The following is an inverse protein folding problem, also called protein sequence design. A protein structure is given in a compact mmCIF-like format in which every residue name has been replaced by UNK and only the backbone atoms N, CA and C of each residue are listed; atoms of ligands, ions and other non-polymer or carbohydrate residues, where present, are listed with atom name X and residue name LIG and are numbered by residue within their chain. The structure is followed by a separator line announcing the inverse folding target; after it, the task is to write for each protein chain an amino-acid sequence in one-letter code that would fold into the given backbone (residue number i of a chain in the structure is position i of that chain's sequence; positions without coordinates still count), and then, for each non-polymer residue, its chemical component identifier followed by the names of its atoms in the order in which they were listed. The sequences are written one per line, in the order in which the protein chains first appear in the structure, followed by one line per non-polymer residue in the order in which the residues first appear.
data_IF_153108369368
#
_entry.id   IF_153108369368
#
_cell.length_a   1.000
_cell.length_b   1.000
_cell.length_c   1.000
_cell.angle_alpha   90.00
_cell.angle_beta   90.00
_cell.angle_gamma   90.00
#
_symmetry.space_group_name_H-M   'P 1'
#
loop_
_entity.id
_entity.type
_entity.pdbx_description
1 polymer ?
#
# COMPACT_ATOMS: atom_id res chain seq x y z
N UNK A 1 20.88 -11.36 -26.61
CA UNK A 1 19.75 -11.01 -26.49
C UNK A 1 19.14 -12.45 -26.89
N UNK A 2 19.11 -13.81 -25.93
CA UNK A 2 18.66 -14.88 -26.50
C UNK A 2 17.48 -15.71 -26.07
N UNK A 3 16.69 -14.81 -27.48
CA UNK A 3 14.46 -15.06 -26.82
C UNK A 3 15.13 -16.68 -27.86
N UNK A 4 14.43 -17.81 -26.80
CA UNK A 4 13.56 -19.00 -27.31
C UNK A 4 12.60 -18.73 -28.24
N UNK A 5 13.01 -19.15 -29.52
CA UNK A 5 11.87 -19.27 -31.12
C UNK A 5 11.66 -20.89 -31.13
N UNK A 6 10.43 -20.72 -32.09
CA UNK A 6 9.66 -22.07 -31.93
C UNK A 6 9.89 -22.26 -33.73
N UNK A 7 10.55 -21.89 -34.03
CA UNK A 7 10.57 -21.49 -35.63
C UNK A 7 11.73 -22.89 -35.80
N UNK A 8 10.84 -23.65 -36.93
CA UNK A 8 11.51 -25.30 -37.28
C UNK A 8 11.18 -26.34 -36.51
N UNK A 9 10.31 -26.24 -35.28
CA UNK A 9 10.14 -27.30 -34.08
C UNK A 9 8.62 -27.87 -34.51
N UNK A 10 7.92 -28.81 -34.65
CA UNK A 10 6.58 -29.44 -34.70
C UNK A 10 6.76 -30.48 -33.83
N UNK A 11 5.51 -29.77 -32.58
CA UNK A 11 4.99 -30.99 -31.89
C UNK A 11 4.16 -32.27 -32.72
N UNK A 12 4.88 -33.49 -32.19
CA UNK A 12 4.49 -34.91 -33.23
C UNK A 12 3.36 -35.06 -32.46
N UNK A 13 2.37 -36.11 -33.32
CA UNK A 13 1.40 -36.87 -33.18
C UNK A 13 1.46 -38.03 -31.88
N UNK A 14 2.34 -38.11 -31.74
CA UNK A 14 2.84 -40.10 -30.67
C UNK A 14 2.87 -39.03 -29.34
N UNK A 15 3.10 -37.68 -29.12
CA UNK A 15 3.06 -36.75 -27.92
C UNK A 15 1.62 -37.03 -27.13
N UNK A 16 2.51 -37.46 -25.98
CA UNK A 16 0.94 -37.99 -24.61
C UNK A 16 1.56 -37.01 -23.26
N UNK A 17 0.92 -37.87 -21.93
CA UNK A 17 1.09 -37.36 -20.89
C UNK A 17 2.75 -37.67 -20.18
N UNK A 18 3.39 -38.61 -21.09
CA UNK A 18 4.34 -39.72 -20.34
C UNK A 18 5.71 -38.97 -21.60
N UNK A 19 5.50 -38.65 -22.90
CA UNK A 19 6.82 -39.16 -23.58
C UNK A 19 6.01 -37.32 -24.47
N UNK A 20 6.86 -36.41 -25.17
CA UNK A 20 6.64 -35.26 -25.88
C UNK A 20 7.54 -36.23 -27.36
N UNK A 21 7.07 -36.22 -28.48
CA UNK A 21 6.97 -36.13 -29.88
C UNK A 21 7.61 -34.52 -30.16
N UNK A 22 8.83 -34.42 -30.52
CA UNK A 22 9.07 -33.51 -31.31
C UNK A 22 9.92 -33.94 -32.78
N UNK A 23 9.79 -32.97 -33.97
CA UNK A 23 10.71 -32.68 -34.70
C UNK A 23 11.07 -31.85 -35.62
N UNK A 24 12.43 -31.25 -35.45
CA UNK A 24 12.69 -30.17 -35.66
C UNK A 24 13.73 -30.23 -36.95
N UNK A 25 14.08 -29.27 -37.77
CA UNK A 25 14.72 -29.20 -38.68
C UNK A 25 16.24 -28.49 -38.43
N UNK A 26 16.73 -28.33 -37.07
CA UNK A 26 17.69 -28.03 -36.98
C UNK A 26 18.53 -28.82 -35.83
N UNK A 27 19.70 -28.45 -35.35
CA UNK A 27 20.65 -29.39 -34.46
C UNK A 27 21.03 -28.10 -33.19
N UNK A 28 19.95 -28.06 -32.47
CA UNK A 28 19.76 -26.68 -31.26
C UNK A 28 19.47 -27.16 -30.08
N UNK A 29 19.91 -26.61 -29.13
CA UNK A 29 18.85 -27.09 -27.43
C UNK A 29 17.72 -26.69 -27.48
N UNK A 30 16.56 -27.39 -27.65
CA UNK A 30 15.49 -27.41 -27.52
C UNK A 30 14.93 -27.74 -25.77
N UNK A 31 13.69 -27.34 -25.38
CA UNK A 31 13.40 -27.48 -24.44
C UNK A 31 11.59 -27.64 -24.38
N UNK A 32 11.06 -28.34 -24.32
CA UNK A 32 9.57 -29.36 -24.27
C UNK A 32 9.14 -28.79 -23.00
N UNK A 33 7.38 -28.16 -22.31
CA UNK A 33 7.03 -27.93 -21.86
C UNK A 33 5.37 -28.39 -22.02
N UNK A 34 4.89 -28.83 -20.86
CA UNK A 34 3.42 -29.30 -21.04
C UNK A 34 2.57 -28.05 -20.12
N UNK A 35 1.44 -27.64 -20.60
CA UNK A 35 0.42 -26.25 -20.10
C UNK A 35 -0.76 -27.18 -20.39
N UNK A 36 -0.77 -27.75 -19.24
CA UNK A 36 -2.12 -28.16 -18.76
C UNK A 36 -3.21 -26.84 -18.68
N UNK A 37 -4.13 -26.43 -19.30
CA UNK A 37 -4.63 -25.37 -19.13
C UNK A 37 -5.64 -26.03 -18.28
N UNK A 38 -6.24 -25.35 -17.39
CA UNK A 38 -7.77 -25.87 -16.38
C UNK A 38 -8.91 -25.64 -17.63
N UNK A 39 -9.91 -26.66 -18.07
CA UNK A 39 -11.11 -26.45 -18.45
C UNK A 39 -11.49 -25.06 -18.28
N UNK A 40 -11.94 -24.66 -19.21
CA UNK A 40 -13.21 -23.53 -19.27
C UNK A 40 -14.27 -23.20 -17.68
N UNK A 41 -14.55 -22.85 -16.77
CA UNK A 41 -15.51 -22.81 -16.32
C UNK A 41 -16.62 -22.87 -17.28
N UNK A 42 -17.67 -24.00 -17.21
CA UNK A 42 -18.74 -24.22 -18.08
C UNK A 42 -20.10 -23.54 -16.79
N UNK A 43 -20.40 -22.94 -17.51
CA UNK A 43 -21.55 -21.40 -16.94
C UNK A 43 -22.90 -22.36 -17.18
N UNK A 44 -22.91 -22.81 -18.53
CA UNK A 44 -24.40 -23.89 -18.58
C UNK A 44 -24.58 -24.85 -17.37
N UNK A 45 -23.71 -25.41 -17.50
CA UNK A 45 -23.93 -26.76 -16.24
C UNK A 45 -23.54 -26.54 -15.08
N UNK A 46 -23.23 -25.33 -14.45
CA UNK A 46 -23.60 -24.47 -13.13
C UNK A 46 -24.69 -24.04 -13.02
N UNK A 47 -25.01 -23.17 -14.06
CA UNK A 47 -26.66 -22.81 -13.74
C UNK A 47 -27.71 -23.49 -14.04
N UNK A 48 -27.72 -24.82 -14.89
CA UNK A 48 -28.17 -25.61 -15.29
C UNK A 48 -28.45 -26.70 -13.25
N UNK A 49 -27.45 -26.47 -12.91
CA UNK A 49 -27.65 -27.08 -11.45
C UNK A 49 -27.74 -26.48 -9.99
N UNK A 50 -28.16 -25.08 -10.09
CA UNK A 50 -28.15 -23.67 -9.25
C UNK A 50 -29.39 -24.19 -8.22
N UNK A 51 -29.89 -25.51 -8.22
CA UNK A 51 -31.23 -25.80 -7.41
C UNK A 51 -30.76 -25.05 -5.84
N UNK A 52 -31.11 -24.63 -5.23
CA UNK A 52 -30.67 -24.50 -4.04
C UNK A 52 -30.75 -25.79 -2.60
N UNK A 53 -32.27 -26.31 -3.34
CA UNK A 53 -32.11 -27.75 -2.20
C UNK A 53 -31.15 -28.40 -2.84
N UNK A 54 -30.75 -28.67 -3.63
CA UNK A 54 -30.06 -30.05 -4.12
C UNK A 54 -28.43 -29.73 -3.55
N UNK A 55 -27.97 -28.41 -3.29
CA UNK A 55 -26.54 -28.12 -3.15
C UNK A 55 -26.62 -27.02 -2.11
N UNK A 56 -27.04 -27.02 -0.99
CA UNK A 56 -27.30 -26.28 0.33
C UNK A 56 -26.04 -25.88 0.50
N UNK A 57 -24.94 -26.96 0.76
CA UNK A 57 -23.89 -26.48 1.44
C UNK A 57 -22.73 -25.64 0.47
N UNK A 58 -23.00 -25.47 -0.79
CA UNK A 58 -22.15 -24.90 -1.50
C UNK A 58 -22.96 -23.20 -1.05
N UNK A 59 -24.02 -23.08 -1.63
CA UNK A 59 -25.00 -21.88 -1.07
C UNK A 59 -24.70 -21.62 0.49
N UNK A 60 -24.59 -22.41 1.02
CA UNK A 60 -24.22 -21.98 2.86
C UNK A 60 -22.36 -21.35 2.73
N UNK A 61 -21.73 -21.95 1.97
CA UNK A 61 -20.23 -21.56 2.16
C UNK A 61 -19.99 -20.40 1.24
N UNK A 62 -20.94 -19.97 0.67
CA UNK A 62 -20.80 -18.82 -0.43
C UNK A 62 -21.67 -17.28 0.60
N UNK A 63 -22.46 -17.97 0.83
CA UNK A 63 -23.05 -16.70 2.06
C UNK A 63 -22.25 -16.72 3.38
N UNK A 64 -21.99 -17.90 3.75
CA UNK A 64 -21.33 -17.53 5.01
C UNK A 64 -19.18 -16.54 4.59
N UNK A 65 -19.17 -16.91 3.41
CA UNK A 65 -17.53 -16.09 2.76
C UNK A 65 -18.14 -14.59 2.45
N UNK A 66 -19.53 -14.40 2.09
CA UNK A 66 -19.74 -13.08 1.22
C UNK A 66 -20.11 -12.58 2.65
N UNK A 67 -20.82 -13.05 4.02
CA UNK A 67 -20.89 -12.51 4.89
C UNK A 67 -19.36 -11.77 5.97
N UNK A 68 -18.73 -12.63 6.17
CA UNK A 68 -17.55 -12.10 6.39
C UNK A 68 -16.73 -11.34 5.53
N UNK A 69 -16.49 -11.28 3.97
CA UNK A 69 -16.06 -10.77 2.99
C UNK A 69 -16.99 -9.04 3.64
N UNK A 70 -18.02 -9.06 4.27
CA UNK A 70 -18.60 -7.37 4.12
C UNK A 70 -18.35 -7.21 5.65
N UNK A 71 -18.21 -7.95 6.52
CA UNK A 71 -17.84 -7.25 7.77
C UNK A 71 -16.32 -6.88 7.27
N UNK A 72 -15.64 -7.81 6.77
CA UNK A 72 -14.17 -7.15 6.94
C UNK A 72 -14.18 -5.80 5.93
N UNK A 73 -14.69 -5.35 4.91
CA UNK A 73 -15.00 -4.32 4.01
C UNK A 73 -15.07 -3.30 4.86
N UNK A 74 -16.37 -3.60 5.58
CA UNK A 74 -17.31 -2.99 6.89
C UNK A 74 -16.25 -2.32 7.54
N UNK A 75 -15.65 -3.12 8.25
CA UNK A 75 -14.37 -2.96 8.98
C UNK A 75 -13.53 -2.22 8.49
N UNK A 76 -12.55 -2.29 7.31
CA UNK A 76 -11.97 -1.41 6.71
C UNK A 76 -11.89 -0.07 6.18
N UNK A 77 -12.92 -0.11 5.65
CA UNK A 77 -14.19 1.18 5.14
C UNK A 77 -13.65 1.91 6.60
N UNK A 78 -14.14 1.72 7.80
CA UNK A 78 -13.98 2.40 8.87
C UNK A 78 -12.70 3.02 9.52
N UNK A 79 -11.98 2.08 8.84
CA UNK A 79 -10.06 2.27 9.66
C UNK A 79 -9.92 3.09 8.37
N UNK A 80 -10.20 2.98 6.69
CA UNK A 80 -9.69 3.72 6.16
C UNK A 80 -10.41 5.38 6.26
N UNK A 81 -11.53 5.38 6.54
CA UNK A 81 -12.30 6.89 6.96
C UNK A 81 -11.26 7.81 8.39
N UNK A 82 -10.78 6.59 9.13
CA UNK A 82 -10.18 7.38 10.30
C UNK A 82 -8.81 8.00 10.38
N UNK A 83 -7.87 6.84 8.88
CA UNK A 83 -6.98 7.15 8.24
C UNK A 83 -6.57 8.70 7.90
N UNK A 84 -7.83 9.28 7.28
CA UNK A 84 -8.10 10.11 6.13
C UNK A 84 -7.81 11.32 7.43
N UNK A 85 -8.44 11.58 8.66
CA UNK A 85 -8.96 12.20 9.70
C UNK A 85 -7.05 13.07 9.80
N UNK A 86 -6.39 11.68 9.78
CA UNK A 86 -4.72 12.07 10.09
C UNK A 86 -4.16 12.65 8.79
N UNK A 87 -4.46 12.78 7.39
CA UNK A 87 -3.67 13.50 6.20
C UNK A 87 -3.94 15.05 6.55
N UNK A 88 -3.08 15.71 6.20
CA UNK A 88 -2.70 16.97 5.71
C UNK A 88 -2.08 17.81 7.03
N UNK A 89 -1.82 19.10 6.34
CA UNK A 89 -0.54 20.01 7.05
C UNK A 89 -1.19 20.42 8.30
N UNK A 90 -0.68 20.55 9.61
CA UNK A 90 -1.36 21.12 10.57
C UNK A 90 -0.47 22.25 10.44
N UNK A 91 -0.94 23.81 10.87
CA UNK A 91 -0.67 25.32 11.30
C UNK A 91 0.04 24.47 12.52
N UNK A 92 1.28 25.42 13.01
CA UNK A 92 1.45 25.48 14.21
C UNK A 92 0.88 26.21 14.95
N UNK A 93 0.60 26.25 16.22
CA UNK A 93 -0.82 27.03 17.09
C UNK A 93 0.32 28.28 17.32
N UNK A 94 1.58 28.62 17.03
CA UNK A 94 2.19 29.60 17.75
C UNK A 94 2.67 30.38 16.28
N UNK A 95 2.25 29.84 15.41
CA UNK A 95 2.11 30.86 13.63
C UNK A 95 1.58 32.16 13.91
N UNK A 96 2.34 32.96 13.27
CA UNK A 96 1.93 34.82 13.31
C UNK A 96 1.30 35.43 11.98
N UNK A 97 0.16 35.78 11.68
CA UNK A 97 -0.35 36.08 10.60
C UNK A 97 0.39 37.19 9.59
N UNK A 98 1.01 37.60 10.38
CA UNK A 98 2.16 39.06 9.92
C UNK A 98 3.28 37.95 9.11
N UNK A 99 3.74 37.27 9.60
CA UNK A 99 5.09 36.23 9.12
C UNK A 99 4.72 35.94 7.44
N UNK A 100 5.90 36.29 6.86
CA UNK A 100 5.98 35.98 5.55
C UNK A 100 6.60 34.56 4.81
N UNK A 101 7.54 33.99 5.58
CA UNK A 101 8.29 32.99 4.85
C UNK A 101 7.50 31.47 5.81
N UNK A 102 7.61 30.21 5.47
CA UNK A 102 7.26 29.43 6.04
C UNK A 102 7.91 28.03 5.45
N UNK A 103 8.02 27.21 6.76
CA UNK A 103 8.59 26.22 6.15
C UNK A 103 7.67 24.83 6.95
N UNK A 104 7.87 23.81 6.02
CA UNK A 104 7.21 22.82 5.75
C UNK A 104 8.02 21.61 6.81
N UNK A 105 7.60 20.95 7.50
CA UNK A 105 8.45 19.99 8.63
C UNK A 105 7.26 18.97 8.49
N UNK A 106 7.89 17.65 8.26
CA UNK A 106 7.79 16.02 8.59
C UNK A 106 8.23 15.67 9.65
N UNK A 107 7.44 14.85 10.55
CA UNK A 107 7.92 14.35 11.61
C UNK A 107 7.89 12.50 11.37
N UNK A 108 8.56 11.74 10.99
CA UNK A 108 8.36 10.34 10.97
C UNK A 108 8.58 9.95 12.72
N UNK A 109 7.52 9.27 13.22
CA UNK A 109 7.47 8.39 14.31
C UNK A 109 7.74 7.18 14.32
N UNK A 110 8.80 6.60 14.98
CA UNK A 110 9.25 5.44 14.54
C UNK A 110 8.32 4.11 15.21
N UNK A 111 8.17 3.19 14.02
CA UNK A 111 6.95 2.02 14.40
C UNK A 111 7.57 0.74 15.72
N UNK A 112 8.76 1.04 16.49
CA UNK A 112 8.80 0.89 17.66
C UNK A 112 7.72 0.24 18.52
N UNK A 113 7.44 -0.21 19.88
CA UNK A 113 7.00 -0.72 20.82
C UNK A 113 7.00 0.85 21.63
N UNK A 114 5.75 1.43 21.95
CA UNK A 114 6.49 2.84 22.96
C UNK A 114 7.08 4.16 22.04
N UNK A 115 6.91 3.92 20.43
CA UNK A 115 7.88 5.45 19.81
C UNK A 115 6.66 6.20 19.49
N UNK A 116 5.46 6.43 19.86
CA UNK A 116 4.80 7.75 19.83
C UNK A 116 4.39 7.87 21.60
N UNK A 117 4.65 9.48 21.30
CA UNK A 117 3.93 10.22 22.64
C UNK A 117 2.67 10.91 22.89
N UNK A 118 2.78 11.04 23.75
CA UNK A 118 1.59 12.21 24.45
C UNK A 118 1.76 13.44 24.70
N UNK A 119 2.96 13.10 25.01
CA UNK A 119 3.78 14.63 25.52
C UNK A 119 3.90 15.78 25.00
N UNK A 120 3.76 16.78 24.84
CA UNK A 120 3.81 17.95 24.59
C UNK A 120 5.48 18.28 23.99
N UNK A 121 5.76 17.72 23.09
CA UNK A 121 6.77 17.95 21.95
C UNK A 121 7.16 19.20 21.67
N UNK A 122 8.40 20.46 21.87
CA UNK A 122 8.95 21.21 22.00
C UNK A 122 10.19 20.98 21.30
N UNK A 123 10.25 22.44 20.08
CA UNK A 123 11.84 22.39 19.81
C UNK A 123 11.89 23.63 19.29
N UNK A 124 12.91 23.56 18.61
CA UNK A 124 14.19 24.72 18.26
C UNK A 124 15.04 24.42 17.24
N UNK A 125 14.86 25.81 15.91
CA UNK A 125 15.60 25.37 14.52
C UNK A 125 17.02 26.49 14.68
N UNK A 126 17.89 25.76 14.45
CA UNK A 126 18.63 27.31 14.68
C UNK A 126 19.26 27.40 13.33
N UNK A 127 19.12 28.61 12.33
CA UNK A 127 19.81 28.55 11.17
C UNK A 127 20.82 29.80 10.95
N UNK A 128 21.52 30.03 9.96
CA UNK A 128 22.83 30.78 9.74
C UNK A 128 22.33 32.50 9.95
N UNK A 129 20.97 32.80 9.70
CA UNK A 129 20.46 34.25 9.56
C UNK A 129 19.62 34.46 11.01
N UNK A 130 18.99 33.15 11.23
CA UNK A 130 18.16 33.21 12.37
C UNK A 130 17.74 32.48 13.16
N UNK A 131 17.56 32.05 14.54
CA UNK A 131 17.09 31.32 15.18
C UNK A 131 15.57 31.14 15.33
N UNK A 132 14.64 30.18 15.52
CA UNK A 132 13.25 30.26 16.06
C UNK A 132 13.22 30.30 17.97
N UNK A 133 12.20 30.82 18.03
CA UNK A 133 11.96 30.54 19.24
C UNK A 133 11.77 29.12 19.67
N UNK A 134 11.04 28.76 21.15
CA UNK A 134 10.30 27.43 21.36
C UNK A 134 9.13 27.09 20.49
N UNK A 135 9.40 26.71 20.05
CA UNK A 135 7.81 26.11 19.00
C UNK A 135 7.34 24.54 19.55
N UNK A 136 6.24 24.45 19.44
CA UNK A 136 5.15 23.42 19.82
C UNK A 136 4.75 22.29 18.80
N UNK A 137 4.65 21.30 18.54
CA UNK A 137 4.29 20.17 17.97
C UNK A 137 2.90 19.58 18.42
N UNK A 138 1.99 20.21 18.00
CA UNK A 138 0.74 20.03 18.11
C UNK A 138 -0.56 20.52 16.95
N UNK A 139 -1.27 19.35 17.51
CA UNK A 139 -2.63 19.61 16.22
C UNK A 139 -3.77 19.83 17.19
N UNK A 140 -4.85 21.09 17.04
CA UNK A 140 -5.77 21.08 18.03
C UNK A 140 -6.81 20.49 17.88
N UNK A 141 -6.89 19.46 16.47
CA UNK A 141 -7.81 18.43 16.52
C UNK A 141 -7.60 16.72 16.03
N UNK A 142 -6.35 16.87 16.20
CA UNK A 142 -5.73 15.40 15.50
C UNK A 142 -4.47 15.09 17.39
N UNK A 143 -4.68 13.60 17.67
CA UNK A 143 -3.57 13.27 18.10
C UNK A 143 -2.01 13.18 17.29
N UNK A 144 -1.18 14.20 17.44
CA UNK A 144 0.00 14.02 16.37
C UNK A 144 1.04 12.78 17.23
N UNK A 145 2.56 12.75 16.46
CA UNK A 145 3.35 11.74 17.19
C UNK A 145 3.03 10.59 17.83
N UNK A 146 2.18 10.04 16.99
CA UNK A 146 1.85 8.82 17.20
C UNK A 146 2.86 7.56 16.73
N UNK A 147 2.59 6.13 17.41
CA UNK A 147 3.80 5.31 16.74
C UNK A 147 3.21 5.14 14.79
N UNK A 148 4.58 5.08 14.83
CA UNK A 148 4.69 4.82 13.11
C UNK A 148 3.78 6.07 12.40
N UNK A 149 3.64 6.78 12.61
CA UNK A 149 2.73 7.76 12.26
C UNK A 149 3.74 9.07 11.58
N UNK A 150 2.64 9.55 10.60
CA UNK A 150 3.56 11.05 9.85
C UNK A 150 3.21 11.99 9.77
N UNK A 151 3.58 12.90 10.60
CA UNK A 151 2.73 14.29 10.85
C UNK A 151 3.37 15.53 10.12
N UNK A 152 2.53 15.94 9.31
CA UNK A 152 3.20 17.33 8.63
C UNK A 152 3.03 18.63 8.95
N UNK A 153 3.88 19.38 9.63
CA UNK A 153 3.39 20.79 10.26
C UNK A 153 3.97 21.61 9.35
N UNK A 154 3.55 23.26 9.57
CA UNK A 154 3.62 24.26 8.74
C UNK A 154 4.28 25.47 9.80
N UNK A 155 5.28 25.74 10.15
CA UNK A 155 5.70 26.76 10.37
C UNK A 155 5.84 27.89 10.02
N UNK A 156 5.29 29.22 10.21
CA UNK A 156 5.99 30.84 9.90
C UNK A 156 6.48 31.07 10.61
N UNK A 157 8.09 32.15 10.38
CA UNK A 157 8.85 32.78 10.68
C UNK A 157 8.81 34.19 9.93
N UNK A 158 8.77 35.19 10.74
CA UNK A 158 9.08 36.50 9.88
C UNK A 158 9.96 36.93 8.78
N UNK A 159 11.35 35.90 8.73
CA UNK A 159 12.39 36.31 7.33
C UNK A 159 12.94 34.57 7.49
N UNK A 160 13.34 34.34 6.01
CA UNK A 160 14.32 33.21 6.21
C UNK A 160 15.31 33.20 7.19
N UNK A 161 15.26 31.38 7.81
CA UNK A 161 16.39 31.55 8.67
C UNK A 161 17.92 31.07 8.08
N UNK A 162 17.75 31.15 6.69
CA UNK A 162 18.72 30.80 6.29
C UNK A 162 19.23 29.15 5.91
N UNK A 163 20.58 28.68 6.04
CA UNK A 163 21.04 27.56 5.67
C UNK A 163 20.48 26.82 7.59
N UNK A 164 19.95 25.86 7.32
CA UNK A 164 19.56 25.38 8.66
C UNK A 164 20.38 24.43 9.18
N UNK A 165 21.38 24.79 10.64
CA UNK A 165 22.44 24.01 11.21
C UNK A 165 22.18 23.03 11.99
N UNK A 166 21.11 23.00 12.88
CA UNK A 166 20.56 22.45 13.44
C UNK A 166 18.94 22.57 14.78
N UNK A 167 18.41 21.50 15.20
CA UNK A 167 17.08 21.41 15.72
C UNK A 167 17.06 20.75 16.88
N UNK A 168 17.04 21.41 17.73
CA UNK A 168 16.72 21.32 19.31
C UNK A 168 15.49 20.50 19.65
#
# INVERSE_FOLDING_TARGET
NQQWQSDGLIVGPLTNHDQTQCYSTHLTTFAGGFTILPETVNWSYVFANADFMKNKTIYLTVILVCAIYVLLAIYARYYDKKDVEKLGVTILPDNNKNDDYFYQMIVFTGQRRDAGTKSNVHFVIHGDENDTHIRTLADPHRRVLQRGGVDAFLMSVPKSLGQLNCIR
#
